data_IF_057900553766
#
_entry.id   IF_057900553766
#
_cell.length_a   1.000
_cell.length_b   1.000
_cell.length_c   1.000
_cell.angle_alpha   90.00
_cell.angle_beta   90.00
_cell.angle_gamma   90.00
#
_symmetry.space_group_name_H-M   'P 1'
#
loop_
_entity.id
_entity.type
_entity.pdbx_description
1 polymer ?
#
# COMPACT_ATOMS: atom_id res chain seq x y z
N UNK A 1 -8.18 -1.13 37.46
CA UNK A 1 -7.85 -1.37 36.09
C UNK A 1 -7.60 -0.74 35.29
N UNK A 2 -6.11 -0.85 34.31
CA UNK A 2 -6.03 -0.32 33.15
C UNK A 2 -6.14 -1.23 31.87
N UNK A 3 -6.24 -0.87 31.10
CA UNK A 3 -6.55 -0.94 29.42
C UNK A 3 -5.94 -0.34 28.81
N UNK A 4 -4.44 -1.37 28.17
CA UNK A 4 -3.96 -0.54 27.13
C UNK A 4 -4.67 -0.82 25.99
N UNK A 5 -4.56 -0.16 25.59
CA UNK A 5 -5.43 0.30 23.94
C UNK A 5 -4.69 1.09 22.62
N UNK A 6 -2.73 1.41 23.29
CA UNK A 6 -2.30 1.71 21.96
C UNK A 6 -2.25 0.67 20.92
N UNK A 7 -2.01 0.02 20.64
CA UNK A 7 -1.83 -0.59 19.91
C UNK A 7 -0.40 -1.09 19.41
N UNK A 8 -0.37 -1.68 18.40
CA UNK A 8 1.31 -2.42 18.04
C UNK A 8 2.04 -1.31 17.11
N UNK A 9 1.14 -0.80 16.46
CA UNK A 9 2.18 0.58 15.57
C UNK A 9 2.11 2.27 16.62
N UNK A 10 2.27 2.00 17.92
CA UNK A 10 1.81 3.36 18.43
C UNK A 10 3.48 3.66 18.33
N UNK A 11 4.50 3.34 18.40
CA UNK A 11 6.04 3.81 18.24
C UNK A 11 6.68 3.79 16.87
N UNK A 12 6.96 4.58 16.50
CA UNK A 12 7.61 4.74 15.06
C UNK A 12 8.90 3.98 15.66
N UNK A 13 9.49 2.82 14.52
CA UNK A 13 11.05 2.66 14.58
C UNK A 13 11.76 3.02 13.74
N UNK A 14 12.71 4.09 14.01
CA UNK A 14 13.26 4.05 12.84
C UNK A 14 14.49 3.16 12.39
N UNK A 15 14.69 2.96 11.35
CA UNK A 15 15.88 1.84 10.81
C UNK A 15 17.18 2.33 11.11
N UNK A 16 18.13 1.70 11.87
CA UNK A 16 19.44 2.14 12.01
C UNK A 16 20.17 2.09 10.52
N UNK A 17 20.54 2.70 10.15
CA UNK A 17 21.03 3.01 8.33
C UNK A 17 22.79 3.30 8.85
N UNK A 18 23.79 2.92 8.03
CA UNK A 18 25.02 3.89 8.25
C UNK A 18 24.69 5.20 7.70
N UNK A 19 25.18 5.81 8.79
CA UNK A 19 25.13 7.15 8.02
C UNK A 19 24.16 8.05 8.24
N UNK A 20 22.83 7.53 8.85
CA UNK A 20 22.07 8.11 9.03
C UNK A 20 22.47 9.47 9.75
N UNK A 21 22.97 9.62 10.84
CA UNK A 21 23.20 11.21 11.72
C UNK A 21 23.80 11.98 10.76
N UNK A 22 24.65 11.87 9.85
CA UNK A 22 25.31 12.63 8.97
C UNK A 22 24.53 12.84 8.31
N UNK A 23 23.33 12.74 7.97
CA UNK A 23 22.77 13.19 6.58
C UNK A 23 21.97 14.87 6.98
N UNK A 24 22.61 15.75 5.94
CA UNK A 24 22.23 17.26 6.27
C UNK A 24 20.79 17.37 5.70
N UNK A 25 20.08 16.76 5.24
CA UNK A 25 18.50 16.90 4.52
C UNK A 25 17.56 16.09 5.74
N UNK A 26 16.72 17.09 5.69
CA UNK A 26 15.56 16.44 6.66
C UNK A 26 15.17 15.18 6.53
N UNK A 27 14.68 14.40 7.94
CA UNK A 27 14.49 13.73 7.71
C UNK A 27 13.57 12.90 8.77
N UNK A 28 12.73 11.99 8.18
CA UNK A 28 12.00 11.47 9.60
C UNK A 28 10.70 10.58 9.20
N UNK A 29 9.82 9.92 10.26
CA UNK A 29 9.23 9.05 10.23
C UNK A 29 7.89 9.47 9.33
N UNK A 30 7.25 8.68 8.66
CA UNK A 30 5.97 9.03 8.11
C UNK A 30 4.86 9.28 8.97
N UNK A 31 5.04 8.18 10.59
CA UNK A 31 3.79 9.19 11.18
C UNK A 31 4.34 9.67 12.32
N UNK A 32 5.65 10.83 12.29
CA UNK A 32 5.78 11.69 12.26
C UNK A 32 6.16 12.74 11.46
N UNK A 33 4.92 13.09 11.10
CA UNK A 33 5.23 13.88 9.60
C UNK A 33 5.56 15.32 9.81
N UNK A 34 6.82 16.16 9.18
CA UNK A 34 7.23 17.27 9.92
C UNK A 34 6.73 17.81 8.26
N UNK A 35 5.61 18.88 8.68
CA UNK A 35 4.75 19.69 7.70
C UNK A 35 5.25 20.74 7.79
N UNK A 36 6.59 21.39 8.74
CA UNK A 36 7.06 22.51 8.25
C UNK A 36 8.57 22.41 7.15
N UNK A 37 8.50 21.01 6.50
CA UNK A 37 9.66 20.99 5.51
C UNK A 37 8.93 20.93 4.60
N UNK A 38 9.27 21.83 3.66
CA UNK A 38 8.88 22.06 1.97
C UNK A 38 9.47 21.04 1.15
N UNK A 39 9.31 20.08 0.72
CA UNK A 39 8.95 19.03 -0.05
C UNK A 39 8.83 19.56 -1.78
N UNK A 40 8.37 20.79 -2.09
CA UNK A 40 8.17 21.05 -3.62
C UNK A 40 8.88 21.35 -4.14
N UNK A 41 9.45 20.62 -5.51
CA UNK A 41 10.70 20.57 -6.34
C UNK A 41 12.01 20.01 -5.85
N UNK A 42 11.56 19.41 -4.71
CA UNK A 42 13.06 18.87 -4.21
C UNK A 42 12.76 17.41 -4.33
N UNK A 43 14.17 16.93 -4.24
CA UNK A 43 14.50 15.00 -4.32
C UNK A 43 14.20 14.65 -2.90
N UNK A 44 13.46 13.55 -3.06
CA UNK A 44 12.57 12.96 -1.50
C UNK A 44 13.02 11.30 -1.64
N UNK A 45 14.13 11.05 -0.83
CA UNK A 45 13.63 9.37 -0.85
C UNK A 45 12.23 8.87 0.10
N UNK A 46 12.06 7.69 0.03
CA UNK A 46 10.75 7.01 0.80
C UNK A 46 11.72 5.72 0.75
N UNK A 47 11.48 5.60 2.13
CA UNK A 47 12.47 4.35 2.92
C UNK A 47 10.95 3.16 2.86
N UNK A 48 10.70 1.86 2.27
CA UNK A 48 10.19 0.90 2.85
C UNK A 48 8.67 0.97 1.21
N UNK A 49 8.18 0.05 1.52
CA UNK A 49 6.75 -0.60 0.23
C UNK A 49 5.97 -1.04 0.89
N UNK A 50 5.42 -0.15 2.60
CA UNK A 50 4.78 -1.04 3.03
C UNK A 50 2.93 0.25 2.47
N UNK A 51 2.14 -0.13 3.44
CA UNK A 51 0.54 0.32 3.73
C UNK A 51 1.04 2.28 3.50
N UNK A 52 2.02 2.60 4.18
CA UNK A 52 2.14 4.21 4.22
C UNK A 52 2.75 4.63 3.58
N UNK A 53 4.06 3.48 2.59
CA UNK A 53 4.40 4.07 1.31
C UNK A 53 3.53 4.40 -0.09
N UNK A 54 2.59 3.32 -0.17
CA UNK A 54 1.84 2.87 -1.24
C UNK A 54 0.83 4.01 -0.95
N UNK A 55 0.38 5.11 0.62
CA UNK A 55 -0.65 5.77 -0.11
C UNK A 55 0.61 7.12 0.20
N UNK A 56 1.53 7.80 0.43
CA UNK A 56 2.73 8.87 0.86
C UNK A 56 3.06 9.38 -0.69
N UNK A 57 3.42 7.83 -1.29
CA UNK A 57 4.30 7.90 -3.09
C UNK A 57 3.00 8.55 -4.07
N UNK A 58 2.07 8.07 -3.62
CA UNK A 58 1.16 8.98 -5.07
C UNK A 58 0.72 10.34 -4.59
N UNK A 59 0.27 10.76 -3.06
CA UNK A 59 0.05 12.07 -2.82
C UNK A 59 1.15 13.03 -2.79
N UNK A 60 2.61 12.52 -2.67
CA UNK A 60 3.40 13.52 -3.14
C UNK A 60 4.48 13.43 -4.53
N UNK A 61 3.92 12.25 -5.35
CA UNK A 61 4.91 12.53 -6.05
C UNK A 61 4.34 13.24 -7.01
N UNK A 62 3.71 14.46 -7.69
CA UNK A 62 3.05 15.38 -8.12
C UNK A 62 3.40 16.50 -8.08
N UNK A 63 4.21 16.53 -6.61
CA UNK A 63 4.98 17.89 -5.92
C UNK A 63 6.45 18.30 -5.77
N UNK A 64 6.91 16.90 -5.64
CA UNK A 64 8.30 16.59 -5.54
C UNK A 64 9.19 17.14 -7.32
N UNK A 65 10.03 17.41 -7.02
CA UNK A 65 11.26 17.64 -8.18
C UNK A 65 11.53 15.89 -8.60
N UNK A 66 12.16 15.23 -7.69
CA UNK A 66 12.22 13.63 -7.92
C UNK A 66 12.12 13.24 -6.79
N UNK A 67 11.34 11.81 -6.96
CA UNK A 67 10.93 10.39 -5.89
C UNK A 67 12.34 9.58 -5.95
N UNK A 68 12.49 8.75 -5.36
CA UNK A 68 12.80 7.97 -5.16
C UNK A 68 12.44 6.93 -3.71
N UNK A 69 11.88 5.85 -4.43
CA UNK A 69 11.17 4.69 -3.66
C UNK A 69 12.31 3.76 -3.40
N UNK A 70 12.89 3.59 -1.96
CA UNK A 70 13.69 2.44 -1.92
C UNK A 70 13.03 0.95 -1.39
N UNK A 71 12.43 0.15 -1.96
CA UNK A 71 11.71 -0.96 -2.17
C UNK A 71 12.38 -2.17 -1.61
N UNK A 72 12.03 -2.79 -0.63
CA UNK A 72 12.64 -4.42 -0.02
C UNK A 72 12.03 -5.52 -0.53
N UNK A 73 10.71 -5.39 -0.12
CA UNK A 73 9.96 -6.63 -0.47
C UNK A 73 9.07 -6.08 -1.02
N UNK A 74 8.32 -6.60 -1.87
CA UNK A 74 7.13 -6.34 -3.08
C UNK A 74 5.56 -6.93 -1.99
N UNK A 75 4.96 -6.12 -2.17
CA UNK A 75 3.50 -6.25 -1.23
C UNK A 75 2.21 -6.55 -2.26
N UNK A 76 1.59 -7.32 -1.64
CA UNK A 76 -0.15 -7.78 -2.33
C UNK A 76 -0.93 -6.44 -2.67
N UNK A 77 -0.83 -5.71 -3.76
CA UNK A 77 -1.68 -4.65 -4.36
C UNK A 77 -2.94 -4.79 -4.84
N UNK A 78 -3.88 -4.81 -4.34
CA UNK A 78 -4.69 -4.69 -4.96
C UNK A 78 -5.93 -3.43 -5.38
N UNK A 79 -7.20 -3.84 -6.05
CA UNK A 79 -7.93 -2.72 -6.61
C UNK A 79 -8.26 -2.46 -5.20
N UNK A 80 -9.04 -0.88 -5.00
CA UNK A 80 -9.30 -0.10 -3.90
C UNK A 80 -10.79 -0.22 -4.56
N UNK A 81 -12.05 -0.56 -4.29
CA UNK A 81 -13.17 0.01 -4.47
C UNK A 81 -13.94 1.17 -3.96
N UNK A 82 -13.30 1.93 -4.20
CA UNK A 82 -13.65 3.62 -4.06
C UNK A 82 -14.06 4.31 -5.13
N UNK A 83 -15.36 4.61 -4.92
CA UNK A 83 -16.57 5.63 -6.27
C UNK A 83 -16.91 6.78 -5.30
N UNK A 84 -17.47 7.57 -5.46
CA UNK A 84 -18.04 8.69 -5.12
C UNK A 84 -19.44 8.07 -5.55
N UNK A 85 -19.87 8.28 -4.66
CA UNK A 85 -21.76 7.77 -4.25
C UNK A 85 -22.86 9.04 -5.42
N UNK A 86 -23.56 8.60 -6.20
CA UNK A 86 -24.15 9.48 -7.69
C UNK A 86 -25.30 10.02 -6.21
N UNK A 87 -26.06 11.23 -5.97
CA UNK A 87 -27.04 11.57 -5.27
C UNK A 87 -28.29 10.91 -5.18
N UNK A 88 -28.74 9.99 -5.80
CA UNK A 88 -29.57 9.04 -5.66
C UNK A 88 -29.39 7.92 -4.64
N UNK A 89 -28.18 7.01 -5.27
CA UNK A 89 -27.38 6.55 -3.93
C UNK A 89 -27.25 6.97 -2.73
N UNK A 90 -26.59 7.84 -2.32
CA UNK A 90 -27.00 8.14 -1.42
C UNK A 90 -28.09 8.70 -0.71
N UNK A 91 -29.07 9.08 -1.74
CA UNK A 91 -30.48 9.03 -1.04
C UNK A 91 -31.26 7.73 -0.64
N UNK A 92 -30.84 6.73 -1.30
CA UNK A 92 -31.42 5.28 -1.07
C UNK A 92 -30.48 5.06 0.10
N UNK A 93 -29.26 5.11 0.25
CA UNK A 93 -28.54 5.04 1.28
C UNK A 93 -28.87 5.73 2.76
N UNK A 94 -29.98 6.20 2.99
CA UNK A 94 -30.80 7.26 3.99
C UNK A 94 -31.99 6.48 4.05
N UNK A 95 -32.47 5.44 3.20
CA UNK A 95 -34.00 4.63 3.99
C UNK A 95 -33.68 3.62 4.94
N UNK A 96 -34.22 3.74 6.16
CA UNK A 96 -34.55 2.94 6.91
C UNK A 96 -34.43 1.05 6.67
N UNK A 97 -33.48 0.81 7.13
CA UNK A 97 -33.75 -1.08 6.70
C UNK A 97 -32.39 -1.18 5.59
N UNK A 98 -32.29 -0.44 4.52
CA UNK A 98 -31.26 -0.31 3.28
C UNK A 98 -29.88 -0.39 3.89
N UNK A 99 -29.78 0.75 3.88
CA UNK A 99 -28.26 1.07 5.03
C UNK A 99 -28.09 -0.33 5.75
N UNK A 100 -28.66 -0.91 6.45
CA UNK A 100 -28.58 -2.32 7.35
C UNK A 100 -28.50 -3.60 6.38
N UNK A 101 -29.05 -3.83 5.31
CA UNK A 101 -29.19 -4.52 3.94
C UNK A 101 -27.80 -4.69 3.21
N UNK A 102 -27.07 -3.06 3.14
CA UNK A 102 -26.01 -3.23 2.90
C UNK A 102 -25.16 -3.21 3.37
N UNK A 103 -25.02 -2.76 4.83
CA UNK A 103 -24.10 -3.10 5.38
C UNK A 103 -23.57 -4.51 5.76
N UNK A 104 -24.90 -5.74 6.01
CA UNK A 104 -25.02 -6.87 5.48
C UNK A 104 -24.13 -7.65 5.31
N UNK A 105 -24.65 -7.03 3.53
CA UNK A 105 -24.60 -7.58 1.85
C UNK A 105 -22.64 -7.57 1.99
N UNK A 106 -21.95 -6.50 2.63
CA UNK A 106 -20.99 -5.63 2.57
C UNK A 106 -19.71 -6.84 3.67
N UNK A 107 -20.29 -7.00 4.84
CA UNK A 107 -19.91 -7.80 5.64
C UNK A 107 -19.54 -8.91 5.23
N UNK A 108 -20.93 -9.55 4.79
CA UNK A 108 -20.68 -11.11 4.01
C UNK A 108 -20.11 -11.38 3.08
N UNK A 109 -19.50 -10.07 1.99
CA UNK A 109 -18.76 -10.27 1.01
C UNK A 109 -17.66 -10.30 1.31
N UNK A 110 -16.89 -9.40 2.71
CA UNK A 110 -15.61 -9.47 3.04
C UNK A 110 -15.28 -10.64 4.14
N UNK A 111 -16.19 -11.42 4.54
CA UNK A 111 -16.30 -12.58 5.10
C UNK A 111 -15.89 -13.86 4.40
N UNK A 112 -17.07 -13.75 3.49
CA UNK A 112 -16.44 -14.96 2.71
C UNK A 112 -15.48 -14.86 1.76
N UNK A 113 -14.75 -13.36 1.80
CA UNK A 113 -13.51 -13.36 0.87
C UNK A 113 -12.32 -14.30 2.38
N UNK A 114 -12.63 -13.35 3.61
CA UNK A 114 -11.72 -14.04 4.30
C UNK A 114 -11.53 -15.52 4.26
N UNK A 115 -12.60 -16.34 3.93
CA UNK A 115 -12.17 -17.66 3.87
C UNK A 115 -11.44 -18.42 2.52
N UNK A 116 -11.09 -17.24 1.95
CA UNK A 116 -10.50 -17.61 1.04
C UNK A 116 -8.67 -17.22 1.60
N UNK A 117 -8.37 -16.86 2.38
CA UNK A 117 -7.09 -16.75 3.05
C UNK A 117 -6.64 -17.71 4.05
N UNK A 118 -8.02 -18.39 4.54
CA UNK A 118 -7.45 -19.27 6.01
C UNK A 118 -7.78 -20.65 4.73
N UNK A 119 -6.88 -21.47 5.30
CA UNK A 119 -6.85 -23.41 5.37
C UNK A 119 -8.09 -23.72 5.96
N UNK A 120 -9.25 -23.91 5.26
CA UNK A 120 -10.35 -24.77 5.55
C UNK A 120 -10.52 -25.74 4.86
N UNK A 121 -10.25 -27.03 5.29
CA UNK A 121 -10.39 -28.31 4.42
C UNK A 121 -11.87 -28.30 4.06
N UNK A 122 -12.06 -28.51 2.41
CA UNK A 122 -12.69 -28.34 1.89
C UNK A 122 -13.20 -27.65 1.12
N UNK A 123 -12.55 -26.17 1.44
CA UNK A 123 -12.95 -25.36 0.87
C UNK A 123 -11.48 -24.70 -0.16
N UNK A 124 -10.56 -25.21 -0.19
CA UNK A 124 -9.28 -25.23 -0.94
C UNK A 124 -9.46 -24.64 -2.32
N UNK A 125 -10.23 -25.12 -3.33
CA UNK A 125 -10.62 -24.84 -4.30
C UNK A 125 -11.14 -23.72 -4.18
N UNK A 126 -11.74 -23.01 -3.81
CA UNK A 126 -12.16 -21.41 -3.49
C UNK A 126 -11.20 -20.77 -3.40
N UNK A 127 -10.50 -21.18 -1.97
CA UNK A 127 -9.26 -19.88 -1.90
C UNK A 127 -8.27 -19.96 -2.87
N UNK A 128 -8.08 -21.07 -3.82
CA UNK A 128 -6.86 -21.10 -5.14
C UNK A 128 -7.68 -20.53 -6.32
N UNK A 129 -8.93 -20.35 -6.74
CA UNK A 129 -9.46 -19.49 -7.40
C UNK A 129 -9.05 -18.21 -6.77
N UNK A 130 -9.82 -17.64 -5.84
CA UNK A 130 -9.68 -16.07 -5.46
C UNK A 130 -8.11 -15.48 -5.76
N UNK A 131 -7.09 -16.45 -4.85
CA UNK A 131 -5.55 -15.98 -5.09
C UNK A 131 -5.00 -15.89 -6.78
N UNK A 132 -5.21 -16.58 -7.64
CA UNK A 132 -5.40 -16.60 -8.83
C UNK A 132 -6.28 -15.25 -9.48
N UNK A 133 -7.01 -15.39 -8.96
CA UNK A 133 -7.59 -14.07 -9.50
C UNK A 133 -7.00 -12.49 -9.49
N UNK A 134 -6.51 -12.16 -8.06
CA UNK A 134 -5.73 -11.30 -7.45
C UNK A 134 -4.63 -11.34 -7.87
N UNK A 135 -4.00 -12.66 -8.43
CA UNK A 135 -2.61 -12.52 -8.66
C UNK A 135 -2.67 -12.24 -10.05
N UNK A 136 -3.43 -12.65 -11.06
CA UNK A 136 -3.64 -11.96 -12.54
C UNK A 136 -3.82 -10.87 -12.16
N UNK A 137 -4.85 -10.45 -11.62
CA UNK A 137 -4.92 -8.62 -11.42
C UNK A 137 -3.63 -7.60 -11.35
N UNK A 138 -2.90 -8.27 -10.13
CA UNK A 138 -1.60 -7.39 -10.14
C UNK A 138 -0.93 -7.52 -10.93
N UNK A 139 -0.72 -8.77 -11.70
CA UNK A 139 0.38 -9.23 -12.94
C UNK A 139 -0.02 -7.89 -14.18
N UNK A 140 -1.24 -8.06 -14.51
CA UNK A 140 -1.91 -6.83 -15.81
C UNK A 140 -1.53 -5.79 -14.72
N UNK A 141 -1.52 -4.95 -13.41
CA UNK A 141 -1.51 -3.73 -13.38
C UNK A 141 0.17 -3.50 -13.33
N UNK A 142 0.63 -4.67 -12.92
CA UNK A 142 2.55 -4.71 -13.15
C UNK A 142 2.66 -4.76 -14.33
N UNK A 143 2.01 -5.09 -15.60
CA UNK A 143 2.60 -4.99 -16.89
C UNK A 143 2.26 -3.97 -17.83
N UNK A 144 1.20 -3.10 -17.13
CA UNK A 144 0.52 -1.83 -17.44
C UNK A 144 1.52 -0.81 -16.97
N UNK A 145 1.75 -0.74 -15.60
CA UNK A 145 2.71 0.44 -15.18
C UNK A 145 4.09 0.54 -14.88
N UNK A 146 4.85 -0.50 -15.21
CA UNK A 146 6.08 -1.18 -14.67
C UNK A 146 6.58 -1.47 -15.82
N UNK A 147 7.48 -0.42 -16.44
CA UNK A 147 8.30 -0.80 -17.78
C UNK A 147 9.37 -2.16 -17.31
N UNK A 148 10.42 -1.69 -16.67
CA UNK A 148 11.33 -2.70 -16.49
C UNK A 148 10.91 -4.16 -16.03
N UNK A 149 11.39 -4.87 -16.41
CA UNK A 149 11.24 -6.28 -16.48
C UNK A 149 11.55 -7.05 -14.72
N UNK A 150 12.79 -6.45 -14.69
CA UNK A 150 13.64 -6.98 -13.30
C UNK A 150 12.80 -6.06 -12.05
N UNK A 151 11.90 -5.01 -12.38
CA UNK A 151 11.15 -4.18 -10.86
C UNK A 151 10.32 -5.30 -11.37
N UNK A 152 9.38 -5.53 -12.59
CA UNK A 152 7.78 -6.54 -12.20
C UNK A 152 8.31 -7.69 -11.48
N UNK A 153 9.59 -8.30 -11.70
CA UNK A 153 9.70 -9.72 -11.22
C UNK A 153 9.75 -9.15 -10.15
N UNK A 154 10.78 -8.80 -9.26
CA UNK A 154 10.65 -8.57 -7.68
C UNK A 154 9.37 -7.43 -7.06
N UNK A 155 8.79 -6.87 -8.16
CA UNK A 155 7.09 -6.63 -7.42
C UNK A 155 6.07 -7.84 -7.16
N UNK A 156 6.48 -8.54 -8.22
CA UNK A 156 5.32 -9.78 -7.75
C UNK A 156 5.82 -10.23 -6.54
N UNK A 157 4.76 -10.67 -5.75
CA UNK A 157 5.12 -11.31 -3.95
C UNK A 157 5.72 -12.40 -3.92
N UNK A 158 6.71 -13.05 -3.82
CA UNK A 158 6.85 -14.52 -3.68
C UNK A 158 6.23 -15.14 -2.11
N UNK A 159 5.56 -14.36 -1.73
CA UNK A 159 4.96 -14.89 -0.34
C UNK A 159 3.69 -15.27 -0.95
N UNK A 160 2.63 -16.14 0.47
CA UNK A 160 1.05 -16.56 -0.22
C UNK A 160 0.21 -15.03 0.22
N UNK A 161 -0.71 -14.92 -0.24
CA UNK A 161 -1.43 -13.73 -0.03
C UNK A 161 -2.36 -14.01 1.12
N UNK A 162 -2.17 -12.76 2.15
CA UNK A 162 -2.77 -13.29 3.74
C UNK A 162 -1.50 -13.24 4.40
N UNK A 163 -0.03 -13.42 3.72
CA UNK A 163 0.75 -14.11 4.76
C UNK A 163 1.28 -12.28 5.45
N UNK A 164 0.72 -11.12 4.57
CA UNK A 164 0.85 -10.08 4.96
C UNK A 164 -0.24 -9.34 4.73
N UNK A 165 -0.14 -8.25 4.96
CA UNK A 165 -1.04 -6.87 5.36
C UNK A 165 -1.36 -6.61 3.53
N UNK A 166 -2.65 -6.94 3.05
CA UNK A 166 -3.18 -6.39 1.19
C UNK A 166 -3.10 -4.51 1.52
N UNK A 167 -2.65 -4.12 0.35
CA UNK A 167 -2.40 -3.31 0.64
C UNK A 167 -4.04 -2.79 -1.09
N UNK A 168 -4.87 -1.93 -0.36
CA UNK A 168 -5.77 -1.33 -1.27
C UNK A 168 -5.45 -0.37 -2.06
N UNK A 169 -5.20 -0.46 -3.33
CA UNK A 169 -4.95 1.05 -4.28
C UNK A 169 -4.89 1.17 -5.43
N UNK A 170 -5.32 1.97 -6.14
CA UNK A 170 -5.42 2.12 -7.07
C UNK A 170 -4.88 3.50 -7.76
N UNK A 171 -3.76 3.89 -6.94
CA UNK A 171 -3.01 5.46 -7.25
C UNK A 171 -1.86 4.75 -7.22
N UNK A 172 -1.32 3.91 -6.26
CA UNK A 172 0.22 3.34 -6.19
C UNK A 172 1.09 3.09 -7.04
N UNK A 173 0.71 1.93 -8.29
CA UNK A 173 1.46 1.48 -9.09
C UNK A 173 1.14 2.76 -10.54
N UNK A 174 0.46 3.05 -10.86
CA UNK A 174 0.22 4.79 -11.96
C UNK A 174 1.63 5.75 -11.14
N UNK A 175 1.51 5.97 -9.49
CA UNK A 175 2.63 6.95 -9.45
C UNK A 175 3.90 6.04 -9.46
N UNK A 176 4.53 4.81 -9.50
CA UNK A 176 5.03 4.32 -9.74
C UNK A 176 6.36 4.56 -11.32
N UNK A 177 5.24 4.68 -12.06
CA UNK A 177 4.99 4.71 -13.49
C UNK A 177 5.36 6.33 -14.29
N UNK A 178 5.71 7.13 -13.15
CA UNK A 178 6.05 8.73 -13.49
C UNK A 178 7.22 8.93 -13.90
N UNK A 179 7.90 9.84 -14.49
CA UNK A 179 8.89 10.08 -14.92
C UNK A 179 9.82 10.97 -14.22
N UNK A 180 9.24 11.24 -12.76
CA UNK A 180 9.96 11.86 -11.58
C UNK A 180 10.41 10.62 -10.76
N UNK A 181 9.55 9.46 -10.45
CA UNK A 181 9.34 8.62 -9.63
C UNK A 181 10.58 7.22 -9.85
N UNK A 182 11.23 6.88 -9.14
CA UNK A 182 12.23 6.11 -9.66
C UNK A 182 12.20 4.88 -8.02
N UNK A 183 11.92 3.56 -8.71
CA UNK A 183 12.10 2.59 -7.53
C UNK A 183 13.61 2.05 -7.44
N UNK A 184 14.09 1.79 -6.41
CA UNK A 184 15.12 1.38 -6.03
C UNK A 184 15.06 0.22 -5.63
N UNK A 185 15.66 -1.39 -5.42
CA UNK A 185 15.66 -2.87 -5.25
C UNK A 185 16.91 -3.40 -5.11
N UNK A 186 18.26 -2.31 -4.75
CA UNK A 186 19.11 -2.48 -4.78
C UNK A 186 19.52 -3.36 -3.07
N UNK A 187 18.90 -2.17 -2.33
CA UNK A 187 18.69 -2.08 -0.59
C UNK A 187 20.31 -0.65 -0.78
N UNK A 188 19.45 -0.42 0.70
CA UNK A 188 20.55 0.56 1.32
C UNK A 188 21.27 0.17 2.06
N UNK A 189 23.13 0.33 1.61
CA UNK A 189 24.14 0.37 2.35
C UNK A 189 24.21 1.44 3.37
N UNK A 190 24.43 2.36 3.13
CA UNK A 190 24.71 3.95 3.71
C UNK A 190 23.92 5.32 3.10
N UNK A 191 23.80 6.11 4.13
CA UNK A 191 23.33 7.34 3.92
C UNK A 191 24.25 8.32 4.00
N UNK A 192 24.28 8.83 2.45
CA UNK A 192 25.57 10.68 2.80
C UNK A 192 25.20 11.26 3.03
N UNK A 193 26.31 12.29 3.69
CA UNK A 193 26.15 13.77 3.97
C UNK A 193 25.10 14.36 2.88
#
# INVERSE_FOLDING_TARGET
>A
FVIDASGVLANPHTPKITGADTFTGAMFHSGHWDHSVAIDGKRVGVIGSGCSAAQIVPAIAGQVGRLTLFMGKAQWIIPRSDRLHGPLERWVRTLPGIRHAIRLLVFTFYDIRFVAFRRYPGLAGISRVVKAHYRKGLQKDLDTYVADEKLRRHMMPDYEMGCRRLIPSNAYLPALSRENVDVDISGIEAITP
#
